data_IF_122934569056
#
_entry.id   IF_122934569056
#
_cell.length_a   1.000
_cell.length_b   1.000
_cell.length_c   1.000
_cell.angle_alpha   90.00
_cell.angle_beta   90.00
_cell.angle_gamma   90.00
#
_symmetry.space_group_name_H-M   'P 1'
#
loop_
_entity.id
_entity.type
_entity.pdbx_description
1 polymer ?
#
# COMPACT_ATOMS: atom_id res chain seq x y z
N UNK A 1 -18.83 -3.10 -4.63
CA UNK A 1 -18.21 -2.28 -5.27
C UNK A 1 -16.41 -3.37 -5.32
N UNK A 2 -15.63 -2.84 -6.72
CA UNK A 2 -13.96 -3.17 -6.37
C UNK A 2 -13.65 -2.14 -6.07
N UNK A 3 -12.64 -1.96 -5.04
CA UNK A 3 -11.55 -1.68 -4.93
C UNK A 3 -10.38 -1.29 -5.67
N UNK A 4 -9.71 -0.39 -6.23
CA UNK A 4 -8.41 -0.95 -6.72
C UNK A 4 -7.45 0.44 -6.49
N UNK A 5 -6.33 -0.01 -5.68
CA UNK A 5 -5.25 0.72 -5.08
C UNK A 5 -3.89 0.54 -5.89
N UNK A 6 -3.21 1.62 -6.37
CA UNK A 6 -1.80 1.65 -6.84
C UNK A 6 -0.97 2.32 -6.15
N UNK A 7 0.01 2.20 -5.41
CA UNK A 7 0.94 2.64 -4.13
C UNK A 7 2.31 2.62 -4.65
N UNK A 8 2.47 4.17 -5.23
CA UNK A 8 3.42 4.53 -6.03
C UNK A 8 4.82 4.96 -5.14
N UNK A 9 5.04 4.93 -3.98
CA UNK A 9 5.74 4.89 -3.11
C UNK A 9 5.41 6.83 -2.54
N UNK A 10 6.57 7.36 -2.05
CA UNK A 10 6.10 9.04 -1.24
C UNK A 10 5.55 10.12 -2.63
N UNK A 11 5.17 10.80 -2.51
CA UNK A 11 4.74 12.40 -2.90
C UNK A 11 5.62 13.35 -2.37
N UNK A 12 6.82 14.04 -2.94
CA UNK A 12 7.28 15.27 -3.25
C UNK A 12 7.72 16.12 -3.85
N UNK A 13 7.29 17.43 -3.17
CA UNK A 13 7.20 18.48 -4.18
C UNK A 13 6.46 18.41 -5.60
N UNK A 14 5.31 17.52 -5.85
CA UNK A 14 4.52 17.73 -6.77
C UNK A 14 5.15 16.48 -7.89
N UNK A 15 6.16 15.42 -7.41
CA UNK A 15 6.62 14.75 -7.87
C UNK A 15 6.20 13.03 -7.09
N UNK A 16 6.01 12.16 -7.91
CA UNK A 16 5.76 10.88 -7.54
C UNK A 16 7.41 9.92 -7.04
N UNK A 17 7.84 9.62 -5.94
CA UNK A 17 8.86 9.12 -5.60
C UNK A 17 9.04 7.78 -5.58
N UNK A 18 9.07 6.67 -6.73
CA UNK A 18 9.10 5.19 -7.02
C UNK A 18 10.34 4.75 -6.10
N UNK A 19 11.11 5.41 -6.07
CA UNK A 19 11.75 5.20 -4.93
C UNK A 19 12.04 4.96 -3.63
N UNK A 20 10.75 5.14 -3.03
CA UNK A 20 10.37 4.98 -1.72
C UNK A 20 10.00 3.53 -1.37
N UNK A 21 10.59 3.22 0.08
CA UNK A 21 10.34 2.50 0.47
C UNK A 21 9.58 2.25 1.78
N UNK A 22 8.48 1.58 2.16
CA UNK A 22 7.59 1.35 2.82
C UNK A 22 7.42 1.50 4.28
N UNK A 23 7.89 2.21 5.18
CA UNK A 23 7.94 1.98 6.93
C UNK A 23 6.43 0.76 6.98
N UNK A 24 7.17 0.39 8.46
CA UNK A 24 6.03 -0.84 8.89
C UNK A 24 4.85 0.67 9.46
N UNK A 25 5.05 1.93 9.49
CA UNK A 25 3.91 2.78 10.38
C UNK A 25 3.08 2.94 8.84
N UNK A 26 3.49 3.09 7.94
CA UNK A 26 3.19 3.59 6.68
C UNK A 26 2.04 2.45 6.09
N UNK A 27 2.55 0.76 6.25
CA UNK A 27 2.34 0.09 5.44
C UNK A 27 0.61 -0.10 6.70
N UNK A 28 0.72 0.04 7.37
CA UNK A 28 0.03 -0.45 8.70
C UNK A 28 -1.35 0.54 8.44
N UNK A 29 -0.88 2.11 8.69
CA UNK A 29 -2.15 3.35 8.10
C UNK A 29 -2.44 2.80 6.82
N UNK A 30 -2.23 2.42 5.49
CA UNK A 30 -2.49 1.77 4.53
C UNK A 30 -3.63 0.61 4.39
N UNK A 31 -2.97 -0.49 5.39
CA UNK A 31 -3.90 -1.67 5.87
C UNK A 31 -5.41 -1.24 6.30
N UNK A 32 -5.28 0.21 7.60
CA UNK A 32 -6.61 0.58 8.23
C UNK A 32 -7.24 1.09 7.42
N UNK A 33 -6.83 1.79 6.31
CA UNK A 33 -7.64 2.32 5.05
C UNK A 33 -8.36 1.58 4.09
N UNK A 34 -7.46 0.24 4.10
CA UNK A 34 -8.13 -0.84 3.08
C UNK A 34 -9.18 -1.55 3.91
N UNK A 35 -9.00 -1.79 4.95
CA UNK A 35 -10.22 -2.38 5.60
C UNK A 35 -11.30 -1.79 6.25
N UNK A 36 -10.93 -0.50 6.30
CA UNK A 36 -12.34 0.67 6.64
C UNK A 36 -13.01 0.65 5.49
N UNK A 37 -13.21 0.50 4.65
CA UNK A 37 -13.82 1.10 3.07
C UNK A 37 -14.72 -0.24 3.43
N UNK A 38 -14.92 -1.05 3.70
CA UNK A 38 -15.40 -2.32 3.72
C UNK A 38 -16.53 -2.74 2.51
N UNK A 39 -15.58 -3.16 1.74
CA UNK A 39 -16.20 -3.47 0.31
C UNK A 39 -15.83 -5.43 0.24
N UNK A 40 -16.55 -6.03 -0.40
CA UNK A 40 -16.71 -6.92 -1.02
C UNK A 40 -14.83 -7.57 -1.26
N UNK A 41 -14.83 -6.80 -2.24
CA UNK A 41 -13.17 -7.28 -2.83
C UNK A 41 -12.91 -5.69 -2.91
N UNK A 42 -11.19 -5.70 -2.55
CA UNK A 42 -9.78 -4.96 -2.24
C UNK A 42 -8.83 -5.32 -3.38
N UNK A 43 -8.39 -4.95 -4.27
CA UNK A 43 -6.85 -5.29 -4.68
C UNK A 43 -5.94 -4.09 -4.47
N UNK A 44 -4.52 -4.21 -3.72
CA UNK A 44 -3.77 -3.28 -3.62
C UNK A 44 -2.49 -3.54 -4.46
N UNK A 45 -2.16 -2.64 -5.18
CA UNK A 45 -0.81 -3.02 -6.09
C UNK A 45 0.12 -2.15 -5.29
N UNK A 46 1.31 -2.40 -5.27
CA UNK A 46 2.23 -1.82 -5.08
C UNK A 46 3.15 -1.67 -6.25
N UNK A 47 3.47 -0.50 -6.80
CA UNK A 47 4.22 0.19 -7.88
C UNK A 47 5.82 1.14 -7.57
N UNK A 48 6.26 0.80 -6.15
CA UNK A 48 7.49 1.80 -5.90
C UNK A 48 8.25 -0.25 -6.29
N UNK A 49 9.71 0.92 -6.46
CA UNK A 49 10.98 0.07 -6.72
C UNK A 49 11.05 -1.27 -5.96
N UNK A 50 10.39 -0.97 -3.91
CA UNK A 50 10.66 -2.19 -3.17
C UNK A 50 9.18 -3.25 -3.32
N UNK A 51 8.56 -3.03 -4.39
CA UNK A 51 7.49 -3.83 -4.15
C UNK A 51 6.93 -4.66 -3.96
N UNK A 52 8.02 -5.41 -4.47
CA UNK A 52 8.07 -7.30 -3.71
C UNK A 52 8.19 -7.41 -2.30
N UNK A 53 9.16 -7.07 -1.85
CA UNK A 53 9.26 -6.81 -0.39
C UNK A 53 7.88 -6.11 0.39
N UNK A 54 7.69 -4.94 0.18
CA UNK A 54 6.71 -4.06 0.83
C UNK A 54 5.62 -5.00 0.45
N UNK A 55 4.93 -5.69 -0.77
CA UNK A 55 3.79 -6.49 -1.06
C UNK A 55 3.79 -7.64 0.17
N UNK A 56 4.93 -8.17 0.04
CA UNK A 56 4.92 -9.26 0.73
C UNK A 56 5.04 -9.00 3.16
N UNK A 57 5.57 -7.56 3.09
CA UNK A 57 5.19 -7.09 4.62
C UNK A 57 3.62 -6.68 4.75
N UNK A 58 2.94 -5.99 3.82
CA UNK A 58 1.79 -6.06 3.51
C UNK A 58 1.25 -6.89 3.97
N UNK A 59 0.93 -7.82 3.00
CA UNK A 59 0.49 -9.35 3.61
C UNK A 59 0.50 -10.17 4.43
N UNK A 60 1.73 -9.94 5.31
CA UNK A 60 1.71 -10.27 6.52
C UNK A 60 0.90 -9.44 7.93
N UNK A 61 0.91 -7.39 7.76
CA UNK A 61 0.40 -7.17 8.06
C UNK A 61 -1.47 -7.08 8.36
N UNK A 62 -1.89 -7.45 7.16
CA UNK A 62 -2.75 -8.23 6.72
C UNK A 62 -3.50 -9.25 7.29
N UNK A 63 -2.90 -10.11 7.47
CA UNK A 63 -3.34 -11.42 8.25
C UNK A 63 -3.64 -11.58 9.86
N UNK A 64 -3.43 -10.16 10.01
CA UNK A 64 -4.01 -10.22 11.94
C UNK A 64 -4.83 -9.09 11.40
#
# INVERSE_FOLDING_TARGET
MINYYRLHGAYQEGRIIYKHKYSEEELRAIAKKVKEWNEAESYVYFNNVYMCDDAKRFIQILAF
#
